data_IF_576982070193
#
_entry.id   IF_576982070193
#
_cell.length_a   1.000
_cell.length_b   1.000
_cell.length_c   1.000
_cell.angle_alpha   90.00
_cell.angle_beta   90.00
_cell.angle_gamma   90.00
#
_symmetry.space_group_name_H-M   'P 1'
#
loop_
_entity.id
_entity.type
_entity.pdbx_description
1 polymer ?
#
# COMPACT_ATOMS: atom_id res chain seq x y z
N UNK A 1 20.40 2.31 1.81
CA UNK A 1 18.85 2.64 0.52
C UNK A 1 17.56 3.08 1.39
N UNK A 2 17.41 4.01 0.79
CA UNK A 2 15.91 4.83 1.88
C UNK A 2 14.63 3.75 1.28
N UNK A 3 14.26 2.74 2.06
CA UNK A 3 13.01 1.67 1.14
C UNK A 3 11.56 2.03 1.15
N UNK A 4 11.56 3.31 2.16
CA UNK A 4 10.32 4.36 1.95
C UNK A 4 10.33 5.51 0.69
N UNK A 5 11.52 6.08 0.99
CA UNK A 5 10.98 7.66 0.73
C UNK A 5 11.43 7.44 -0.67
N UNK A 6 12.56 6.73 -1.65
CA UNK A 6 13.00 6.56 -3.20
C UNK A 6 12.75 5.05 -3.48
N UNK A 7 11.68 3.85 -2.53
CA UNK A 7 11.43 3.01 -3.65
C UNK A 7 9.75 2.60 -3.20
N UNK A 8 9.29 2.65 -2.17
CA UNK A 8 7.80 2.11 -2.01
C UNK A 8 7.17 3.49 -2.10
N UNK A 9 7.15 4.62 -1.57
CA UNK A 9 6.26 5.58 -1.88
C UNK A 9 6.43 6.25 -3.41
N UNK A 10 7.61 6.64 -4.35
CA UNK A 10 7.41 7.16 -5.44
C UNK A 10 6.73 6.23 -6.02
N UNK A 11 6.92 4.67 -6.10
CA UNK A 11 6.11 3.77 -7.07
C UNK A 11 4.43 3.55 -6.65
N UNK A 12 4.48 3.45 -5.36
CA UNK A 12 2.96 2.56 -5.01
C UNK A 12 2.31 3.84 -4.90
N UNK A 13 2.52 5.14 -4.36
CA UNK A 13 2.03 6.06 -4.01
C UNK A 13 1.48 7.02 -5.61
N UNK A 14 3.07 6.91 -5.80
CA UNK A 14 2.68 7.33 -7.63
C UNK A 14 1.67 6.64 -8.41
N UNK A 15 1.57 5.42 -9.04
CA UNK A 15 0.85 4.36 -9.28
C UNK A 15 -1.08 4.46 -9.00
N UNK A 16 -0.96 4.52 -7.71
CA UNK A 16 -2.27 4.89 -7.05
C UNK A 16 -2.82 6.27 -7.40
N UNK A 17 -2.00 7.60 -7.51
CA UNK A 17 -2.37 8.55 -7.95
C UNK A 17 -2.52 8.45 -9.56
N UNK A 18 -2.12 8.22 -10.43
CA UNK A 18 -1.74 8.54 -11.44
C UNK A 18 -2.82 6.88 -12.40
N UNK A 19 -3.09 6.43 -11.49
CA UNK A 19 -4.25 5.35 -12.24
C UNK A 19 -5.77 5.53 -11.99
N UNK A 20 -5.54 6.31 -10.58
CA UNK A 20 -6.95 6.32 -10.22
C UNK A 20 -7.29 8.17 -9.85
N UNK A 21 -6.19 8.62 -9.05
CA UNK A 21 -7.09 10.34 -8.71
C UNK A 21 -6.79 10.90 -9.81
N UNK A 22 -5.35 10.90 -10.76
CA UNK A 22 -5.04 12.27 -11.91
C UNK A 22 -6.59 12.05 -12.92
N UNK A 23 -6.98 10.47 -13.47
CA UNK A 23 -7.77 10.42 -14.40
C UNK A 23 -9.23 11.29 -13.72
N UNK A 24 -9.80 10.44 -12.71
CA UNK A 24 -10.66 11.07 -11.71
C UNK A 24 -10.95 13.07 -11.23
N UNK A 25 -9.76 13.32 -11.11
CA UNK A 25 -9.89 14.50 -11.10
C UNK A 25 -9.35 15.82 -11.97
N UNK A 26 -8.48 15.31 -13.23
CA UNK A 26 -8.72 15.90 -14.27
C UNK A 26 -9.55 15.35 -15.37
N UNK A 27 -9.86 14.27 -15.69
CA UNK A 27 -10.75 13.75 -16.41
C UNK A 27 -10.20 13.69 -17.52
N UNK A 28 -8.70 13.21 -17.74
CA UNK A 28 -7.98 12.64 -18.81
C UNK A 28 -7.91 10.81 -18.86
N UNK A 29 -7.11 10.75 -19.52
CA UNK A 29 -6.92 9.46 -19.33
C UNK A 29 -4.99 8.89 -18.59
N UNK A 30 -5.34 8.06 -17.77
CA UNK A 30 -4.46 7.73 -17.18
C UNK A 30 -2.77 7.31 -18.12
N UNK A 31 -1.48 8.33 -18.03
CA UNK A 31 -0.52 7.38 -18.50
C UNK A 31 -0.52 6.02 -18.45
N UNK A 32 -0.71 5.17 -19.37
CA UNK A 32 -0.57 3.71 -19.58
C UNK A 32 1.12 3.05 -18.78
N UNK A 33 1.71 4.15 -19.74
CA UNK A 33 3.17 3.71 -20.13
C UNK A 33 4.07 3.71 -18.56
N UNK A 34 3.65 5.01 -17.72
CA UNK A 34 3.57 5.01 -16.30
C UNK A 34 3.31 4.42 -15.19
N UNK A 35 2.25 4.26 -15.33
CA UNK A 35 1.19 3.30 -14.73
C UNK A 35 1.66 2.14 -14.34
N UNK A 36 2.14 1.19 -15.18
CA UNK A 36 2.67 -0.10 -15.39
C UNK A 36 3.77 0.02 -15.51
N UNK A 37 4.58 0.99 -15.41
CA UNK A 37 6.41 0.54 -14.75
C UNK A 37 6.71 1.15 -13.44
N UNK A 38 5.46 1.61 -12.83
CA UNK A 38 5.40 2.12 -11.44
C UNK A 38 4.60 0.75 -10.65
N UNK A 39 3.69 0.06 -11.08
CA UNK A 39 3.49 -0.62 -10.56
C UNK A 39 4.30 -1.91 -10.57
N UNK A 40 5.42 -2.22 -11.72
CA UNK A 40 6.34 -2.95 -11.61
C UNK A 40 7.29 -2.65 -10.46
N UNK A 41 7.75 -1.52 -9.93
CA UNK A 41 8.65 -0.89 -9.46
C UNK A 41 7.64 -1.24 -8.10
N UNK A 42 6.36 -1.07 -7.51
CA UNK A 42 5.55 -1.27 -6.80
C UNK A 42 5.89 -3.13 -6.20
N UNK A 43 5.79 -3.74 -7.15
CA UNK A 43 5.98 -5.46 -7.30
C UNK A 43 7.33 -5.44 -6.79
N UNK A 44 8.57 -4.91 -7.01
CA UNK A 44 10.26 -5.05 -6.12
C UNK A 44 9.91 -4.58 -4.73
N UNK A 45 9.38 -3.07 -4.63
CA UNK A 45 8.96 -2.89 -3.24
C UNK A 45 8.15 -3.79 -2.71
N UNK A 46 7.34 -4.35 -2.72
CA UNK A 46 6.12 -5.09 -2.28
C UNK A 46 7.37 -6.25 -1.50
N UNK A 47 7.76 -6.97 -2.50
CA UNK A 47 9.40 -8.08 -2.34
C UNK A 47 10.10 -7.83 -1.41
N UNK A 48 10.43 -6.22 -1.34
CA UNK A 48 11.58 -5.75 -0.06
C UNK A 48 10.58 -6.39 1.09
N UNK A 49 9.63 -5.68 1.29
CA UNK A 49 8.81 -5.52 2.20
C UNK A 49 8.61 -6.45 2.92
N UNK A 50 7.89 -8.11 2.34
CA UNK A 50 7.46 -9.38 2.56
C UNK A 50 9.13 -10.02 2.95
N UNK A 51 9.72 -10.43 2.25
CA UNK A 51 10.93 -10.70 2.29
C UNK A 51 12.22 -10.12 3.15
N UNK A 52 12.38 -9.15 3.33
CA UNK A 52 13.77 -8.13 3.65
C UNK A 52 13.30 -7.63 5.16
N UNK A 53 12.18 -6.30 4.99
CA UNK A 53 11.73 -5.55 6.55
C UNK A 53 10.92 -6.59 7.27
N UNK A 54 9.99 -6.97 6.92
CA UNK A 54 9.07 -7.97 7.72
C UNK A 54 9.53 -9.65 7.78
N UNK A 55 9.50 -9.90 6.74
CA UNK A 55 10.24 -11.44 6.86
C UNK A 55 9.84 -11.90 7.95
N UNK A 56 10.21 -12.29 9.40
CA UNK A 56 9.94 -12.77 10.48
C UNK A 56 9.90 -12.25 11.38
N UNK A 57 9.73 -10.83 11.50
CA UNK A 57 9.11 -10.12 12.16
C UNK A 57 7.53 -9.59 12.36
N UNK A 58 6.98 -8.92 13.42
CA UNK A 58 5.74 -8.30 13.19
C UNK A 58 5.65 -7.28 13.08
N UNK A 59 6.59 -6.61 12.48
CA UNK A 59 6.47 -4.82 12.36
C UNK A 59 7.72 -4.16 11.37
N UNK A 60 8.00 -3.60 10.59
CA UNK A 60 8.97 -3.04 9.77
C UNK A 60 10.57 -2.94 10.90
N UNK A 61 10.31 -2.00 11.84
CA UNK A 61 11.11 -1.56 12.78
C UNK A 61 11.63 -2.76 13.81
N UNK A 62 10.70 -4.17 13.84
CA UNK A 62 10.85 -4.56 15.01
C UNK A 62 9.67 -5.66 15.71
N UNK A 63 9.81 -5.44 16.98
CA UNK A 63 8.87 -6.64 17.63
C UNK A 63 7.51 -5.10 17.63
N UNK A 64 7.03 -4.06 18.33
CA UNK A 64 6.88 -2.98 18.28
C UNK A 64 5.93 -2.74 16.82
N UNK A 65 4.97 -1.95 17.14
CA UNK A 65 4.06 -0.82 15.70
C UNK A 65 5.62 0.32 15.78
N UNK A 66 5.41 1.25 14.86
CA UNK A 66 6.65 2.06 14.59
C UNK A 66 5.99 3.22 13.75
N UNK A 67 6.42 4.29 13.59
CA UNK A 67 6.57 5.46 12.33
C UNK A 67 6.91 4.59 10.76
N UNK A 68 7.52 3.81 10.74
CA UNK A 68 8.09 3.10 9.81
C UNK A 68 6.60 1.93 9.08
N UNK A 69 5.79 1.48 9.99
CA UNK A 69 4.91 0.98 9.57
C UNK A 69 3.68 1.21 9.10
N UNK A 70 3.15 2.72 10.04
CA UNK A 70 2.32 3.78 9.45
C UNK A 70 2.50 4.50 8.15
N UNK A 71 3.87 4.46 7.99
CA UNK A 71 4.29 5.19 6.44
C UNK A 71 4.11 4.02 5.56
N UNK A 72 4.33 2.50 5.47
CA UNK A 72 4.53 1.70 4.90
C UNK A 72 3.02 1.17 4.32
N UNK A 73 1.90 1.10 5.92
CA UNK A 73 0.64 0.53 5.42
C UNK A 73 -0.15 1.24 4.63
N UNK A 74 0.20 2.73 4.68
CA UNK A 74 -0.77 3.30 3.94
C UNK A 74 -0.76 3.91 2.96
N UNK A 75 0.81 3.53 1.86
CA UNK A 75 0.99 3.10 0.35
C UNK A 75 0.53 1.77 -0.26
N UNK A 76 0.46 0.85 0.99
CA UNK A 76 0.27 -0.25 0.62
C UNK A 76 -1.56 -0.64 0.37
N UNK A 77 -2.55 -0.24 1.31
CA UNK A 77 -3.70 0.20 1.54
C UNK A 77 -4.20 1.13 0.36
N UNK A 78 -3.84 2.23 -0.06
CA UNK A 78 -4.10 3.01 -1.43
C UNK A 78 -3.87 1.92 -2.33
N UNK A 79 -2.88 1.27 -2.20
CA UNK A 79 -2.71 0.41 -3.75
C UNK A 79 -3.94 -0.27 -3.90
N UNK A 80 -4.47 -0.97 -2.80
CA UNK A 80 -5.28 -1.65 -2.54
C UNK A 80 -6.56 -1.67 -3.39
N UNK A 81 -6.74 -0.43 -3.42
CA UNK A 81 -8.18 0.77 -3.68
C UNK A 81 -7.94 0.05 -5.27
N UNK A 82 -6.81 0.01 -6.14
CA UNK A 82 -6.70 0.07 -7.12
C UNK A 82 -6.88 -1.41 -7.79
N UNK A 83 -5.78 -2.19 -6.72
CA UNK A 83 -5.32 -3.40 -7.51
C UNK A 83 -5.81 -4.29 -6.06
N UNK A 84 -7.19 -5.25 -5.99
CA UNK A 84 -7.63 -5.84 -4.82
C UNK A 84 -6.99 -6.92 -4.47
N UNK A 85 -5.81 -7.56 -5.81
CA UNK A 85 -5.76 -8.43 -5.36
C UNK A 85 -4.41 -9.17 -5.03
N UNK A 86 -3.45 -7.68 -5.22
CA UNK A 86 -2.09 -8.13 -5.26
C UNK A 86 -1.74 -8.43 -3.48
N UNK A 87 -2.27 -8.27 -2.33
CA UNK A 87 -1.59 -8.90 -1.42
C UNK A 87 -1.78 -10.47 -1.34
N UNK A 88 -2.21 -11.13 -2.32
CA UNK A 88 -2.23 -12.77 -2.54
C UNK A 88 -1.71 -13.69 -2.78
N UNK A 89 -0.10 -12.79 -3.13
CA UNK A 89 1.24 -13.05 -3.36
C UNK A 89 2.20 -12.78 -2.05
N UNK A 90 1.62 -11.85 -1.31
CA UNK A 90 2.91 -11.37 0.06
C UNK A 90 1.65 -11.60 1.10
N UNK A 91 1.81 -12.67 1.63
CA UNK A 91 1.12 -13.06 2.84
C UNK A 91 1.68 -12.53 4.41
N UNK A 92 2.63 -12.16 4.36
CA UNK A 92 3.58 -11.45 5.38
C UNK A 92 2.91 -10.33 5.30
N UNK A 93 3.02 -9.50 5.02
CA UNK A 93 2.78 -8.35 4.30
C UNK A 93 1.46 -8.01 4.55
N UNK A 94 0.39 -9.15 4.04
CA UNK A 94 -1.13 -9.12 4.41
C UNK A 94 -1.46 -9.15 5.83
N UNK A 95 -0.57 -10.67 6.82
CA UNK A 95 -0.59 -10.19 7.99
C UNK A 95 -0.23 -9.09 8.65
N UNK A 96 0.72 -8.24 8.25
CA UNK A 96 1.34 -7.52 8.57
C UNK A 96 0.27 -6.15 8.81
N UNK A 97 -0.57 -5.75 7.91
CA UNK A 97 -1.52 -4.88 7.59
C UNK A 97 -2.72 -5.16 8.46
N UNK A 98 -3.00 -6.55 9.11
CA UNK A 98 -4.03 -6.85 9.43
C UNK A 98 -3.50 -6.51 11.21
N UNK A 99 -2.28 -6.27 11.45
CA UNK A 99 -1.92 -6.19 12.93
C UNK A 99 -1.67 -4.66 13.22
N UNK A 100 -1.06 -4.08 12.08
CA UNK A 100 -0.98 -2.30 12.22
C UNK A 100 -2.73 -2.32 12.70
N UNK A 101 -3.42 -2.08 11.22
CA UNK A 101 -4.75 -1.73 11.77
C UNK A 101 -5.28 -2.35 12.87
N UNK A 102 -5.14 -3.85 12.94
CA UNK A 102 -5.58 -3.89 14.92
C UNK A 102 -5.22 -2.89 16.06
N UNK A 103 -3.56 -2.45 16.12
CA UNK A 103 -2.81 -1.78 16.84
C UNK A 103 -3.26 -0.04 16.84
N UNK A 104 -4.03 -0.08 15.64
CA UNK A 104 -4.43 1.42 15.47
C UNK A 104 -5.87 2.17 14.81
N UNK A 105 -6.77 1.07 15.04
CA UNK A 105 -8.12 0.83 14.96
C UNK A 105 -8.75 2.09 16.61
N UNK A 106 -9.45 2.70 16.38
CA UNK A 106 -10.62 2.73 15.26
C UNK A 106 -10.36 4.03 14.08
N UNK A 107 -8.82 4.67 14.41
CA UNK A 107 -8.58 5.68 13.39
C UNK A 107 -7.95 5.31 11.81
N UNK A 108 -7.60 4.00 12.07
CA UNK A 108 -7.18 3.38 11.15
C UNK A 108 -8.60 3.41 9.48
N UNK A 109 -9.41 2.40 9.84
CA UNK A 109 -10.56 2.28 9.61
C UNK A 109 -11.30 3.93 9.16
N UNK A 110 -11.18 4.54 10.28
CA UNK A 110 -12.13 5.62 9.71
C UNK A 110 -11.32 6.57 8.45
N UNK A 111 -9.82 6.96 8.80
CA UNK A 111 -9.10 7.56 7.69
C UNK A 111 -9.50 6.63 6.41
N UNK A 112 -9.29 5.54 6.39
CA UNK A 112 -9.04 4.95 4.84
C UNK A 112 -10.75 4.77 4.38
N UNK A 113 -11.98 5.17 5.15
CA UNK A 113 -12.99 5.33 4.58
C UNK A 113 -13.47 5.90 3.10
N UNK A 114 -12.41 6.84 2.89
CA UNK A 114 -12.23 7.94 1.73
C UNK A 114 -11.98 6.77 0.19
N UNK A 115 -10.73 5.69 0.91
CA UNK A 115 -10.47 4.83 -0.29
C UNK A 115 -11.57 4.11 -0.66
N UNK A 116 -12.42 4.00 0.28
CA UNK A 116 -13.71 2.85 0.08
C UNK A 116 -15.10 3.63 -1.11
N UNK A 117 -14.74 4.65 -1.17
CA UNK A 117 -15.68 5.52 -1.67
C UNK A 117 -15.00 5.89 -3.83
N UNK A 118 -13.96 5.51 -3.53
CA UNK A 118 -12.95 6.24 -4.71
C UNK A 118 -12.66 5.21 -5.35
N UNK A 119 -11.80 3.85 -4.83
CA UNK A 119 -11.51 2.34 -5.65
C UNK A 119 -12.68 1.28 -5.75
N UNK A 120 -11.86 0.32 -5.25
CA UNK A 120 -12.57 -0.91 -6.14
C UNK A 120 -13.13 -1.96 -4.52
N UNK A 121 -11.87 -1.32 -3.54
CA UNK A 121 -12.30 -2.25 -2.29
C UNK A 121 -13.15 -1.74 -1.21
N UNK A 122 -13.28 -2.60 -0.66
CA UNK A 122 -15.10 -2.57 -0.01
C UNK A 122 -14.22 -2.73 1.23
N UNK A 123 -13.28 -3.26 1.94
CA UNK A 123 -12.81 -2.84 3.11
C UNK A 123 -11.13 -3.73 3.40
N UNK A 124 -10.14 -3.16 4.09
CA UNK A 124 -9.41 -3.52 4.41
C UNK A 124 -8.85 -4.29 4.96
N UNK A 125 -10.19 -4.95 5.96
CA UNK A 125 -10.12 -6.16 6.24
C UNK A 125 -9.98 -7.19 5.20
N UNK A 126 -10.42 -7.25 4.27
CA UNK A 126 -10.07 -8.14 2.92
C UNK A 126 -8.94 -8.56 1.87
N UNK A 127 -7.66 -6.95 2.75
CA UNK A 127 -6.24 -7.29 1.80
C UNK A 127 -5.64 -8.15 2.69
#
# INVERSE_FOLDING_TARGET
MAWHQTDLRPNTAGYFFNKLIYPNVKGEPADEKLVNEQWKQSMKAFKAIENYFLKDRPFIAGEEISIADLLGVCEIVQVGSVNVDFAKDYPVMKAWIQRVRNETNPNFDEVHKILYKIGKITDPSKL
#
